data_IF_014526372268
#
_entry.id   IF_014526372268
#
_cell.length_a   1.000
_cell.length_b   1.000
_cell.length_c   1.000
_cell.angle_alpha   90.00
_cell.angle_beta   90.00
_cell.angle_gamma   90.00
#
_symmetry.space_group_name_H-M   'P 1'
#
loop_
_entity.id
_entity.type
_entity.pdbx_description
1 polymer ?
#
# COMPACT_ATOMS: atom_id res chain seq x y z
N UNK A 1 21.35 -10.05 -15.54
CA UNK A 1 20.72 -11.30 -16.01
C UNK A 1 20.93 -12.30 -14.33
N UNK A 2 21.61 -12.22 -13.81
CA UNK A 2 22.52 -12.51 -12.52
C UNK A 2 22.10 -12.52 -11.41
N UNK A 3 20.98 -11.40 -11.13
CA UNK A 3 20.23 -10.87 -9.76
C UNK A 3 19.06 -11.80 -9.65
N UNK A 4 18.51 -12.11 -10.97
CA UNK A 4 16.93 -12.45 -11.19
C UNK A 4 16.70 -13.93 -10.07
N UNK A 5 18.08 -14.76 -10.12
CA UNK A 5 17.59 -16.25 -9.61
C UNK A 5 18.07 -16.35 -8.67
N UNK A 6 19.02 -15.52 -7.59
CA UNK A 6 19.12 -15.20 -6.43
C UNK A 6 17.62 -15.19 -5.60
N UNK A 7 16.63 -14.73 -5.90
CA UNK A 7 15.91 -14.09 -5.08
C UNK A 7 14.28 -15.15 -5.35
N UNK A 8 13.99 -15.60 -6.06
CA UNK A 8 13.41 -17.17 -6.29
C UNK A 8 14.28 -18.26 -5.50
N UNK A 9 15.41 -18.75 -5.46
CA UNK A 9 16.01 -19.46 -4.23
C UNK A 9 15.27 -19.59 -2.94
N UNK A 10 15.39 -18.48 -2.18
CA UNK A 10 15.08 -18.29 -0.79
C UNK A 10 13.54 -17.86 -0.38
N UNK A 11 12.71 -17.54 -1.92
CA UNK A 11 11.18 -17.92 -1.56
C UNK A 11 10.83 -19.32 -1.01
N UNK A 12 11.36 -20.35 -1.94
CA UNK A 12 10.77 -21.47 -2.04
C UNK A 12 11.28 -22.46 -0.59
N UNK A 13 12.35 -21.77 0.26
CA UNK A 13 12.58 -22.51 1.68
C UNK A 13 11.93 -21.73 2.67
N UNK A 14 10.96 -21.01 2.88
CA UNK A 14 9.97 -20.12 3.49
C UNK A 14 8.73 -21.20 3.68
N UNK A 15 8.27 -21.47 2.33
CA UNK A 15 7.10 -22.46 2.03
C UNK A 15 7.30 -23.77 2.70
N UNK A 16 8.50 -24.56 2.71
CA UNK A 16 9.12 -25.91 3.39
C UNK A 16 9.27 -25.66 4.53
N UNK A 17 9.53 -24.78 5.78
CA UNK A 17 9.27 -23.98 6.68
C UNK A 17 7.76 -24.54 7.28
N UNK A 18 6.92 -23.45 6.49
CA UNK A 18 5.79 -23.53 7.25
C UNK A 18 5.00 -25.19 6.88
N UNK A 19 5.28 -25.73 6.38
CA UNK A 19 5.13 -27.03 6.43
C UNK A 19 5.27 -27.82 7.14
N UNK A 20 6.33 -28.14 7.69
CA UNK A 20 7.29 -28.10 9.06
C UNK A 20 6.76 -27.78 10.45
N UNK A 21 6.11 -26.84 10.66
CA UNK A 21 5.28 -25.75 11.85
C UNK A 21 4.12 -26.46 11.81
N UNK A 22 3.32 -26.90 10.85
CA UNK A 22 2.04 -26.93 10.78
C UNK A 22 1.68 -28.24 11.13
N UNK A 23 2.85 -29.17 11.01
CA UNK A 23 2.65 -30.93 11.56
C UNK A 23 2.94 -30.85 12.85
N UNK A 24 3.83 -30.03 13.26
CA UNK A 24 3.92 -30.49 14.93
C UNK A 24 2.80 -29.78 15.71
N UNK A 25 2.35 -28.43 15.44
CA UNK A 25 0.59 -28.24 16.43
C UNK A 25 -0.24 -29.24 16.34
N UNK A 26 -0.05 -29.82 15.33
CA UNK A 26 -1.35 -30.88 15.32
C UNK A 26 -1.45 -31.93 16.37
N UNK A 27 0.39 -32.09 17.02
CA UNK A 27 0.56 -33.62 17.68
C UNK A 27 0.20 -33.07 19.13
N UNK A 28 0.05 -32.29 19.34
CA UNK A 28 0.41 -31.52 21.20
C UNK A 28 -0.75 -30.95 21.62
N UNK A 29 -2.07 -30.78 20.75
CA UNK A 29 -3.07 -30.35 22.16
C UNK A 29 -4.82 -30.75 21.50
N UNK A 30 -4.67 -31.99 21.24
CA UNK A 30 -5.98 -32.59 20.95
C UNK A 30 -6.59 -33.33 22.44
N UNK A 31 -5.48 -32.94 23.37
CA UNK A 31 -6.69 -33.80 24.97
C UNK A 31 -7.10 -32.76 26.12
N UNK A 32 -6.98 -31.27 25.24
CA UNK A 32 -7.20 -29.90 26.64
C UNK A 32 -8.49 -29.43 26.09
N UNK A 33 -9.47 -29.87 25.16
CA UNK A 33 -10.83 -28.86 24.68
C UNK A 33 -12.42 -29.85 25.13
N UNK A 34 -11.87 -31.11 25.24
CA UNK A 34 -13.31 -31.56 25.52
C UNK A 34 -14.00 -31.86 26.88
N UNK A 35 -13.16 -30.79 27.97
CA UNK A 35 -14.08 -30.89 29.30
C UNK A 35 -14.55 -29.26 29.51
N UNK A 36 -14.76 -28.47 28.87
CA UNK A 36 -15.50 -27.30 28.96
C UNK A 36 -16.67 -27.14 28.52
N UNK A 37 -17.41 -28.04 27.14
CA UNK A 37 -18.73 -27.74 26.98
C UNK A 37 -19.81 -28.99 27.56
N UNK A 38 -19.21 -29.70 28.15
CA UNK A 38 -20.25 -30.58 29.02
C UNK A 38 -20.77 -30.34 30.09
N UNK A 39 -21.50 -29.12 31.00
CA UNK A 39 -22.24 -28.74 31.96
C UNK A 39 -23.39 -27.66 31.74
N UNK A 40 -23.67 -27.57 30.65
CA UNK A 40 -24.90 -26.26 30.22
C UNK A 40 -25.99 -26.85 29.57
N UNK A 41 -26.36 -28.15 29.40
CA UNK A 41 -27.47 -28.45 29.05
C UNK A 41 -27.92 -30.12 29.74
N UNK A 42 -28.49 -30.18 30.77
CA UNK A 42 -29.72 -30.88 31.83
C UNK A 42 -31.07 -30.13 32.03
N UNK A 43 -32.26 -29.77 31.66
CA UNK A 43 -33.20 -29.60 31.96
C UNK A 43 -34.33 -29.49 30.74
N UNK A 44 -35.28 -30.72 30.62
CA UNK A 44 -36.82 -30.32 30.00
C UNK A 44 -36.96 -30.12 28.66
N UNK A 45 -37.36 -31.06 28.34
CA UNK A 45 -38.37 -31.63 27.55
C UNK A 45 -38.74 -33.12 27.42
N UNK A 46 -39.59 -33.74 27.83
CA UNK A 46 -40.23 -35.48 27.67
C UNK A 46 -41.04 -34.68 26.31
N UNK A 47 -40.80 -35.57 25.18
CA UNK A 47 -41.36 -36.09 23.98
C UNK A 47 -41.80 -36.63 23.91
N UNK A 48 -42.70 -37.96 23.76
CA UNK A 48 -43.04 -39.07 23.50
C UNK A 48 -42.19 -39.56 22.62
N UNK A 49 -41.97 -40.75 22.39
CA UNK A 49 -41.31 -41.80 21.69
C UNK A 49 -42.00 -42.44 20.53
N UNK A 50 -42.31 -41.89 19.29
CA UNK A 50 -42.75 -42.67 17.83
C UNK A 50 -41.47 -43.91 18.04
N UNK A 51 -41.55 -44.70 17.86
CA UNK A 51 -40.58 -46.16 17.50
C UNK A 51 -40.63 -46.51 16.35
N UNK A 52 -40.38 -45.81 15.46
CA UNK A 52 -40.07 -46.44 13.86
C UNK A 52 -38.46 -46.95 13.33
N UNK A 53 -37.55 -47.34 13.53
CA UNK A 53 -36.55 -47.50 13.24
C UNK A 53 -36.70 -47.43 11.72
N UNK A 54 -35.74 -46.11 11.45
CA UNK A 54 -35.75 -46.11 9.84
C UNK A 54 -34.35 -46.83 9.58
N UNK A 55 -34.62 -48.06 8.60
CA UNK A 55 -33.41 -48.39 8.74
C UNK A 55 -32.63 -47.79 7.20
N UNK A 56 -31.10 -47.22 8.20
CA UNK A 56 -30.25 -46.20 7.89
C UNK A 56 -29.77 -47.25 7.26
N UNK A 57 -28.95 -47.33 6.10
CA UNK A 57 -28.13 -48.07 5.16
C UNK A 57 -26.80 -48.30 6.51
N UNK A 58 -26.49 -49.08 6.81
CA UNK A 58 -25.19 -48.74 7.33
C UNK A 58 -23.95 -48.64 6.96
N UNK A 59 -23.86 -48.17 5.91
CA UNK A 59 -22.68 -47.19 5.00
C UNK A 59 -21.74 -46.54 4.72
N UNK A 60 -22.68 -45.39 5.91
CA UNK A 60 -22.36 -44.11 6.01
C UNK A 60 -21.54 -43.92 7.60
N UNK A 61 -20.70 -44.39 7.38
CA UNK A 61 -19.18 -44.57 8.85
C UNK A 61 -19.16 -42.80 8.97
N UNK A 62 -20.02 -41.80 9.68
CA UNK A 62 -19.88 -40.25 9.22
C UNK A 62 -18.29 -40.02 10.02
N UNK A 63 -17.79 -39.54 8.96
CA UNK A 63 -16.58 -39.97 9.06
C UNK A 63 -17.10 -37.98 9.49
N UNK A 64 -16.59 -37.64 10.69
CA UNK A 64 -16.67 -36.27 11.64
C UNK A 64 -15.59 -35.27 10.96
N UNK A 65 -15.02 -35.37 10.54
CA UNK A 65 -13.84 -33.99 10.16
C UNK A 65 -12.80 -34.31 8.45
N UNK A 66 -12.37 -33.32 8.61
CA UNK A 66 -11.72 -32.87 7.35
C UNK A 66 -10.45 -32.18 7.29
N UNK A 67 -9.44 -32.49 6.76
CA UNK A 67 -8.57 -31.52 6.48
C UNK A 67 -8.15 -31.23 4.77
N UNK A 68 -8.24 -30.34 4.30
CA UNK A 68 -7.73 -29.37 3.17
C UNK A 68 -6.33 -28.83 3.15
N UNK A 69 -5.87 -29.49 2.17
CA UNK A 69 -4.86 -28.70 1.13
C UNK A 69 -5.09 -28.05 -0.19
N UNK A 70 -4.93 -26.47 -0.36
CA UNK A 70 -5.24 -26.01 -1.47
C UNK A 70 -4.26 -25.15 -1.92
N UNK A 71 -4.35 -24.43 -3.14
CA UNK A 71 -3.31 -23.73 -4.16
C UNK A 71 -4.62 -22.40 -4.31
N UNK A 72 -3.82 -21.44 -4.01
CA UNK A 72 -4.63 -20.51 -4.13
C UNK A 72 -4.52 -19.20 -4.86
N UNK A 73 -5.32 -18.44 -5.69
CA UNK A 73 -4.79 -17.60 -6.44
C UNK A 73 -5.70 -16.53 -6.34
N UNK A 74 -5.27 -15.33 -6.24
CA UNK A 74 -6.57 -14.26 -5.53
C UNK A 74 -6.06 -12.77 -7.13
N UNK A 75 -6.63 -12.38 -7.16
CA UNK A 75 -6.99 -11.04 -8.46
C UNK A 75 -7.58 -10.22 -7.54
N UNK A 76 -7.88 -8.74 -8.14
CA UNK A 76 -8.62 -7.59 -7.61
C UNK A 76 -8.39 -6.96 -6.75
N UNK A 77 -7.18 -7.18 -6.09
CA UNK A 77 -6.50 -6.20 -5.45
C UNK A 77 -5.70 -4.72 -6.31
N UNK A 78 -5.76 -3.78 -5.36
CA UNK A 78 -4.92 -2.65 -5.44
C UNK A 78 -4.25 -2.27 -5.24
N UNK A 79 -3.30 -1.17 -5.71
CA UNK A 79 -2.63 -0.57 -4.56
C UNK A 79 -2.48 0.69 -5.08
N UNK A 80 -2.23 1.86 -4.29
CA UNK A 80 -2.47 2.96 -4.39
C UNK A 80 -1.41 3.83 -3.94
N UNK A 81 -0.46 4.76 -4.54
CA UNK A 81 0.71 5.00 -3.96
C UNK A 81 0.22 6.93 -4.08
N UNK A 82 0.36 7.44 -3.09
CA UNK A 82 0.40 8.76 -2.33
C UNK A 82 1.52 9.70 -2.02
N UNK A 83 2.08 10.58 -2.53
CA UNK A 83 3.41 11.25 -1.76
C UNK A 83 2.60 12.07 -0.60
N UNK A 84 3.33 12.43 0.39
CA UNK A 84 3.58 13.44 1.71
C UNK A 84 4.60 14.13 1.97
N UNK A 85 5.02 14.83 0.61
CA UNK A 85 6.09 15.59 0.34
C UNK A 85 5.95 16.85 1.01
N UNK A 86 6.60 17.84 1.77
CA UNK A 86 7.02 18.64 1.75
C UNK A 86 7.75 20.01 0.76
N UNK A 87 7.55 21.15 1.38
CA UNK A 87 8.45 22.07 0.91
C UNK A 87 9.69 21.99 1.65
N UNK A 88 10.94 22.39 1.07
CA UNK A 88 12.12 22.43 1.71
C UNK A 88 12.17 23.37 2.76
N UNK A 89 12.40 22.66 4.14
CA UNK A 89 12.36 23.84 5.23
C UNK A 89 13.44 25.31 5.10
N UNK A 90 14.34 24.89 4.11
CA UNK A 90 15.33 26.27 3.87
C UNK A 90 14.48 27.30 2.87
N UNK A 91 13.38 27.13 2.19
CA UNK A 91 12.32 27.89 1.92
C UNK A 91 12.07 28.56 2.92
N UNK A 92 11.55 28.42 4.23
CA UNK A 92 11.38 29.14 5.14
C UNK A 92 9.77 29.71 4.77
N UNK A 93 9.25 30.64 5.88
CA UNK A 93 8.23 31.03 6.01
C UNK A 93 8.01 32.23 4.81
N UNK A 94 6.59 32.90 4.05
CA UNK A 94 6.50 34.19 3.92
C UNK A 94 6.91 35.15 4.51
N UNK A 95 6.14 35.19 5.59
CA UNK A 95 6.47 36.28 6.15
C UNK A 95 7.18 36.21 7.64
N UNK A 96 8.08 37.31 8.08
CA UNK A 96 8.85 36.87 8.99
C UNK A 96 10.27 37.53 8.64
N UNK A 97 10.76 38.28 10.22
CA UNK A 97 12.14 38.53 9.25
C UNK A 97 13.04 38.07 8.76
N UNK A 98 14.25 38.61 9.06
CA UNK A 98 16.03 37.96 8.12
C UNK A 98 15.81 36.33 8.57
N UNK A 99 15.19 35.87 7.16
CA UNK A 99 15.45 34.47 6.72
C UNK A 99 16.04 34.18 5.74
N UNK A 100 17.62 33.35 5.94
CA UNK A 100 17.78 32.90 4.96
C UNK A 100 17.12 31.85 4.02
N UNK A 101 16.50 32.03 2.20
CA UNK A 101 15.72 30.99 1.96
C UNK A 101 16.59 30.72 0.97
N UNK A 102 16.55 28.86 0.72
CA UNK A 102 16.94 28.66 -0.55
C UNK A 102 16.42 28.23 -1.36
N UNK A 103 15.90 27.88 -2.85
CA UNK A 103 14.64 27.53 -3.62
C UNK A 103 15.60 26.41 -4.64
N UNK A 104 15.03 25.61 -5.28
CA UNK A 104 15.54 24.65 -6.46
C UNK A 104 16.23 25.57 -7.67
N UNK A 105 16.18 27.22 -7.99
CA UNK A 105 16.14 27.74 -9.08
C UNK A 105 17.48 28.93 -8.29
N UNK A 106 17.41 29.16 -7.31
CA UNK A 106 18.24 30.21 -6.33
C UNK A 106 18.29 30.02 -5.12
N UNK A 107 18.73 31.17 -4.56
CA UNK A 107 19.08 31.55 -2.99
C UNK A 107 18.90 33.17 -2.57
N UNK A 108 18.33 33.34 -1.55
CA UNK A 108 17.76 35.21 -1.18
C UNK A 108 18.56 34.74 0.31
N UNK A 109 19.62 34.99 0.44
CA UNK A 109 19.95 35.38 2.25
C UNK A 109 19.99 36.88 2.43
N UNK A 110 19.85 36.96 3.65
CA UNK A 110 19.51 38.56 4.42
C UNK A 110 20.75 39.13 4.56
N UNK A 111 20.38 40.44 4.44
CA UNK A 111 22.01 41.10 5.09
C UNK A 111 21.85 42.14 6.05
N UNK A 112 22.40 41.52 6.85
CA UNK A 112 22.52 42.35 8.29
C UNK A 112 23.02 44.07 8.20
N UNK A 113 23.54 44.32 7.31
CA UNK A 113 24.15 44.97 7.14
C UNK A 113 23.71 46.11 6.68
N UNK A 114 22.72 46.40 5.71
CA UNK A 114 21.66 47.50 5.63
C UNK A 114 20.79 48.02 6.71
N UNK A 115 20.60 47.51 7.67
CA UNK A 115 19.38 47.85 8.64
C UNK A 115 20.01 48.96 9.21
N UNK A 116 21.15 49.57 8.96
CA UNK A 116 22.21 50.64 9.79
C UNK A 116 22.04 52.11 8.98
N UNK A 117 20.44 52.43 9.08
CA UNK A 117 20.15 53.88 8.37
C UNK A 117 19.27 54.73 7.87
N UNK A 118 18.30 53.73 7.40
CA UNK A 118 16.82 54.25 6.97
C UNK A 118 15.83 53.38 7.15
N UNK A 119 15.42 53.87 8.56
CA UNK A 119 13.88 53.19 9.02
C UNK A 119 12.73 53.31 7.94
N UNK A 120 13.18 53.72 6.74
CA UNK A 120 11.62 54.37 5.79
C UNK A 120 11.84 53.83 4.60
N UNK A 121 12.56 52.72 4.51
CA UNK A 121 12.75 52.25 2.97
C UNK A 121 12.35 50.35 3.73
N UNK A 122 11.50 49.19 3.17
CA UNK A 122 11.88 48.05 3.30
C UNK A 122 13.43 47.34 3.16
N UNK A 123 13.66 46.72 4.41
CA UNK A 123 15.15 45.91 4.09
C UNK A 123 15.08 45.39 2.92
N UNK A 124 16.11 45.99 2.19
CA UNK A 124 16.70 45.22 1.12
C UNK A 124 18.01 44.62 0.84
N UNK A 125 18.71 43.31 0.15
CA UNK A 125 19.55 42.53 0.07
C UNK A 125 20.09 42.09 -1.14
N UNK A 126 21.67 42.24 -0.81
CA UNK A 126 21.99 42.38 -2.45
C UNK A 126 22.64 40.61 -2.15
N UNK A 127 22.34 39.57 -1.72
CA UNK A 127 23.34 38.41 -1.21
C UNK A 127 22.03 37.50 -2.16
N UNK A 128 21.71 37.61 -3.20
CA UNK A 128 20.53 37.16 -4.11
C UNK A 128 21.41 36.17 -4.84
N UNK A 129 21.09 35.55 -5.41
CA UNK A 129 21.79 34.49 -7.04
C UNK A 129 20.29 33.42 -7.37
N UNK A 130 20.13 33.39 -9.26
CA UNK A 130 19.57 32.74 -10.05
C UNK A 130 20.08 31.94 -10.76
N UNK A 131 19.34 30.98 -10.88
CA UNK A 131 20.20 30.51 -12.51
C UNK A 131 19.53 30.41 -13.77
N UNK A 132 18.79 31.23 -14.06
CA UNK A 132 18.12 31.20 -15.15
C UNK A 132 17.62 33.03 -15.16
N UNK A 133 17.75 33.50 -16.40
CA UNK A 133 17.23 34.63 -16.77
C UNK A 133 15.40 35.14 -16.88
N UNK A 134 15.32 33.90 -17.37
CA UNK A 134 13.51 34.01 -17.35
C UNK A 134 13.30 33.91 -15.86
N UNK A 135 13.56 33.86 -14.85
CA UNK A 135 13.69 34.40 -13.54
C UNK A 135 13.03 35.88 -12.95
N UNK A 136 13.50 36.64 -14.26
CA UNK A 136 13.14 38.06 -14.35
C UNK A 136 12.45 38.33 -15.13
N UNK A 137 11.59 39.67 -14.46
CA UNK A 137 10.11 40.17 -15.28
C UNK A 137 10.64 41.58 -14.63
N UNK A 138 10.24 41.69 -16.39
CA UNK A 138 9.68 43.51 -16.54
C UNK A 138 10.58 44.37 -16.24
N UNK A 139 11.84 44.37 -16.53
CA UNK A 139 12.68 45.46 -16.61
C UNK A 139 12.67 46.07 -18.12
N UNK A 140 13.32 47.64 -17.53
CA UNK A 140 13.49 48.21 -16.48
C UNK A 140 13.16 49.06 -15.53
N UNK A 141 11.67 49.30 -15.09
CA UNK A 141 11.01 50.20 -14.59
C UNK A 141 10.78 49.92 -13.34
N UNK A 142 10.43 49.50 -13.28
CA UNK A 142 9.74 48.03 -11.92
C UNK A 142 9.71 46.21 -11.96
N UNK A 143 10.66 46.01 -12.02
CA UNK A 143 11.23 44.85 -12.28
C UNK A 143 10.62 44.09 -10.91
N UNK A 144 10.64 42.34 -10.78
CA UNK A 144 10.45 41.60 -10.19
C UNK A 144 11.33 40.30 -10.74
N UNK A 145 11.84 39.74 -9.45
CA UNK A 145 12.53 38.25 -9.89
C UNK A 145 11.63 36.90 -9.59
N UNK A 146 11.69 35.70 -9.73
CA UNK A 146 10.96 34.83 -9.35
C UNK A 146 11.77 33.97 -8.65
N UNK A 147 11.41 33.25 -7.61
CA UNK A 147 12.36 31.99 -7.21
C UNK A 147 11.26 30.56 -7.20
N UNK A 148 11.56 29.43 -7.64
CA UNK A 148 10.82 28.55 -7.33
C UNK A 148 11.83 27.46 -6.34
N UNK A 149 10.27 26.69 -5.88
CA UNK A 149 10.38 25.02 -5.13
C UNK A 149 9.32 24.51 -5.39
N UNK A 150 9.42 23.39 -5.91
CA UNK A 150 8.54 22.00 -6.24
C UNK A 150 8.37 21.06 -4.95
N UNK A 151 7.30 20.91 -4.83
CA UNK A 151 7.24 19.50 -4.12
C UNK A 151 6.20 18.12 -5.37
N UNK A 152 6.35 17.13 -4.73
CA UNK A 152 5.70 16.23 -5.52
C UNK A 152 3.95 16.41 -4.79
N UNK A 153 2.89 16.78 -5.40
CA UNK A 153 1.71 16.71 -4.88
C UNK A 153 0.96 15.42 -4.89
N UNK A 154 1.66 14.78 -5.68
CA UNK A 154 1.25 13.73 -5.81
C UNK A 154 -0.11 12.92 -6.49
N UNK A 155 -0.13 12.18 -6.69
CA UNK A 155 -2.17 11.53 -7.38
C UNK A 155 -2.06 9.97 -7.08
N UNK A 156 -3.15 9.75 -6.46
CA UNK A 156 -3.66 8.37 -6.24
C UNK A 156 -3.57 7.46 -7.71
N UNK A 157 -2.52 6.79 -7.46
CA UNK A 157 -1.73 5.98 -8.52
C UNK A 157 -2.66 4.70 -8.12
N UNK A 158 -3.67 4.29 -8.79
CA UNK A 158 -3.65 2.64 -8.98
C UNK A 158 -3.37 2.03 -10.16
N UNK A 159 -2.00 1.03 -10.34
CA UNK A 159 -2.26 0.83 -11.65
C UNK A 159 -2.74 -0.65 -12.15
N UNK A 160 -3.86 -0.79 -12.34
CA UNK A 160 -4.77 -1.93 -12.11
C UNK A 160 -3.91 -3.10 -13.55
N UNK A 161 -3.09 -2.57 -14.12
CA UNK A 161 -2.63 -3.11 -15.31
C UNK A 161 -1.13 -4.56 -14.62
N UNK A 162 -1.18 -4.37 -13.18
CA UNK A 162 -0.98 -5.68 -12.57
C UNK A 162 -1.47 -6.33 -11.54
N UNK A 163 -2.60 -6.64 -11.84
CA UNK A 163 -3.33 -7.47 -11.23
C UNK A 163 -3.04 -9.26 -11.43
N UNK A 164 -1.68 -9.13 -11.47
CA UNK A 164 -0.99 -10.55 -12.02
C UNK A 164 -2.33 -11.27 -10.46
N UNK A 165 -2.09 -12.92 -11.02
CA UNK A 165 -2.76 -13.68 -10.08
C UNK A 165 -1.30 -14.05 -8.87
N UNK A 166 -1.97 -13.59 -7.61
CA UNK A 166 -1.37 -13.62 -6.02
C UNK A 166 -1.14 -14.94 -5.90
N UNK A 167 -0.30 -15.81 -5.43
CA UNK A 167 -0.27 -17.12 -5.71
C UNK A 167 -0.22 -17.29 -3.62
N UNK A 168 -0.75 -18.60 -3.92
CA UNK A 168 -0.83 -18.62 -2.33
C UNK A 168 -0.84 -20.50 -2.10
N UNK A 169 -1.21 -20.49 -0.62
CA UNK A 169 -1.06 -22.00 0.27
C UNK A 169 -2.19 -22.24 1.47
N UNK A 170 -2.79 -23.07 1.25
CA UNK A 170 -4.13 -22.93 2.08
C UNK A 170 -4.25 -23.93 2.87
N UNK A 171 -4.02 -24.48 3.96
CA UNK A 171 -5.32 -25.44 5.08
C UNK A 171 -6.45 -25.08 5.65
N UNK A 172 -7.07 -26.20 5.27
CA UNK A 172 -8.65 -25.92 5.49
C UNK A 172 -9.18 -27.27 6.43
N UNK A 173 -9.41 -26.79 7.69
CA UNK A 173 -10.32 -28.32 8.65
C UNK A 173 -11.65 -27.90 8.76
N UNK A 174 -12.36 -28.77 8.07
CA UNK A 174 -13.56 -28.74 8.12
C UNK A 174 -14.34 -29.74 9.42
N UNK A 175 -14.86 -29.41 10.15
CA UNK A 175 -15.71 -30.55 11.28
C UNK A 175 -17.31 -30.22 10.99
N UNK A 176 -18.03 -31.14 10.44
CA UNK A 176 -19.48 -31.92 10.72
C UNK A 176 -20.20 -31.40 11.56
N UNK A 177 -20.83 -30.63 11.33
CA UNK A 177 -22.20 -30.43 12.81
C UNK A 177 -23.16 -30.54 12.92
N UNK A 178 -23.79 -31.14 11.71
CA UNK A 178 -24.95 -31.68 11.23
C UNK A 178 -24.97 -32.51 9.99
N UNK A 179 -25.76 -33.33 9.65
CA UNK A 179 -26.63 -34.08 8.51
C UNK A 179 -27.80 -34.33 8.42
N UNK A 180 -28.20 -34.40 7.18
CA UNK A 180 -29.72 -34.10 6.89
C UNK A 180 -29.55 -35.13 5.46
N UNK A 181 -30.19 -36.12 5.27
CA UNK A 181 -30.11 -36.50 4.11
C UNK A 181 -28.92 -36.44 2.93
N UNK A 182 -29.38 -35.43 1.78
CA UNK A 182 -28.06 -34.92 1.26
C UNK A 182 -27.17 -33.87 1.59
N UNK A 183 -27.73 -33.47 2.60
CA UNK A 183 -26.82 -32.03 3.14
C UNK A 183 -26.12 -32.27 4.41
N UNK A 184 -25.12 -31.57 4.22
CA UNK A 184 -24.33 -31.70 5.70
C UNK A 184 -23.99 -30.06 5.87
N UNK A 185 -23.97 -29.82 6.93
CA UNK A 185 -23.48 -28.48 7.74
C UNK A 185 -22.36 -29.03 8.40
N UNK A 186 -21.43 -27.90 8.18
CA UNK A 186 -20.22 -28.03 8.68
C UNK A 186 -19.43 -26.75 9.27
N UNK A 187 -18.52 -27.01 9.87
CA UNK A 187 -17.63 -25.29 10.22
C UNK A 187 -16.53 -25.36 9.53
N UNK A 188 -16.13 -24.34 9.01
CA UNK A 188 -14.80 -24.32 8.47
C UNK A 188 -13.93 -23.46 9.41
N UNK A 189 -12.42 -23.90 9.28
CA UNK A 189 -11.57 -23.17 9.65
C UNK A 189 -10.91 -23.34 8.69
N UNK A 190 -10.06 -22.06 8.07
CA UNK A 190 -8.77 -22.03 7.15
C UNK A 190 -7.49 -21.00 7.34
N UNK A 191 -6.44 -21.39 7.24
CA UNK A 191 -5.07 -20.96 7.95
C UNK A 191 -4.32 -20.86 6.23
N UNK A 192 -4.63 -19.22 5.33
CA UNK A 192 -3.61 -19.35 3.96
C UNK A 192 -2.60 -18.48 4.22
N UNK A 193 -1.65 -18.78 3.48
CA UNK A 193 -0.28 -18.08 3.07
C UNK A 193 -0.50 -17.63 2.03
N UNK A 194 -0.33 -15.70 1.32
CA UNK A 194 -0.27 -15.35 0.38
C UNK A 194 0.71 -14.47 0.00
N UNK A 195 1.22 -14.19 -0.98
CA UNK A 195 2.46 -13.14 -1.64
C UNK A 195 1.33 -12.22 -2.53
N UNK A 196 1.81 -11.12 -3.03
CA UNK A 196 1.53 -10.05 -3.16
C UNK A 196 2.54 -8.85 -3.70
N UNK A 197 2.26 -8.86 -5.23
CA UNK A 197 3.77 -8.25 -5.12
C UNK A 197 3.21 -7.06 -6.42
N UNK A 198 3.07 -5.63 -6.55
CA UNK A 198 2.80 -4.42 -7.11
C UNK A 198 4.19 -4.16 -7.92
N UNK A 199 3.70 -3.59 -8.85
CA UNK A 199 5.21 -2.67 -9.23
C UNK A 199 4.10 -1.76 -10.32
N UNK A 200 4.47 -0.53 -9.97
CA UNK A 200 4.32 0.91 -10.68
C UNK A 200 5.79 1.50 -11.16
N UNK A 201 5.34 1.72 -12.60
CA UNK A 201 6.32 2.46 -13.80
C UNK A 201 5.95 3.28 -14.28
N UNK A 202 6.68 4.52 -14.83
CA UNK A 202 6.38 5.83 -15.37
C UNK A 202 5.09 6.39 -15.49
N UNK A 203 4.99 7.46 -14.69
CA UNK A 203 3.43 8.12 -14.87
C UNK A 203 3.28 9.22 -14.84
N UNK A 204 2.17 9.84 -15.09
CA UNK A 204 2.53 11.60 -15.00
C UNK A 204 2.21 11.82 -13.73
N UNK A 205 2.57 13.04 -12.97
CA UNK A 205 3.01 13.63 -11.90
C UNK A 205 2.42 14.58 -11.52
N UNK A 206 1.49 15.05 -10.27
CA UNK A 206 1.35 16.51 -9.91
C UNK A 206 2.42 17.13 -9.02
N UNK A 207 2.71 17.98 -9.75
CA UNK A 207 3.73 19.07 -8.55
C UNK A 207 3.16 20.44 -8.21
N UNK A 208 3.23 20.50 -6.80
CA UNK A 208 2.81 21.89 -6.21
C UNK A 208 4.00 22.49 -6.21
N UNK A 209 4.05 24.30 -7.01
CA UNK A 209 5.24 24.79 -7.33
C UNK A 209 4.62 26.07 -6.54
N UNK A 210 5.89 26.55 -5.36
CA UNK A 210 5.72 27.77 -4.24
C UNK A 210 6.40 28.35 -5.67
N UNK A 211 5.92 29.73 -5.88
CA UNK A 211 6.58 30.77 -6.46
C UNK A 211 6.69 32.33 -5.42
N UNK A 212 8.30 32.39 -5.37
CA UNK A 212 8.47 34.05 -4.67
C UNK A 212 8.94 34.84 -5.02
N UNK A 213 8.25 35.74 -5.71
CA UNK A 213 8.19 36.77 -6.05
C UNK A 213 8.90 38.05 -5.44
N UNK A 214 9.98 38.68 -5.37
CA UNK A 214 10.72 39.76 -4.78
C UNK A 214 10.99 40.91 -6.02
N UNK A 215 10.46 42.19 -5.11
CA UNK A 215 10.72 43.62 -5.49
C UNK A 215 12.46 43.58 -6.19
N UNK A 216 12.74 44.22 -7.82
CA UNK A 216 14.05 44.18 -7.86
C UNK A 216 14.44 45.95 -7.18
N UNK A 217 15.19 46.18 -6.76
CA UNK A 217 15.76 47.50 -6.60
C UNK A 217 16.18 48.74 -7.44
N UNK A 218 15.53 48.32 -8.82
CA UNK A 218 15.48 49.65 -9.40
C UNK A 218 17.34 49.40 -10.75
N UNK A 219 17.89 48.44 -9.99
CA UNK A 219 18.98 47.72 -11.20
C UNK A 219 18.69 46.66 -11.67
N UNK A 220 18.93 46.41 -12.75
CA UNK A 220 19.23 45.36 -14.07
C UNK A 220 19.87 44.32 -13.52
N UNK A 221 19.57 43.08 -12.54
CA UNK A 221 20.89 41.95 -12.32
C UNK A 221 21.10 41.50 -13.67
N UNK A 222 20.31 41.80 -14.69
CA UNK A 222 21.33 40.96 -16.06
C UNK A 222 22.05 42.21 -16.61
N UNK A 223 21.83 43.13 -16.36
CA UNK A 223 23.02 44.28 -17.00
C UNK A 223 24.38 43.97 -16.98
N UNK A 224 24.61 43.13 -16.00
CA UNK A 224 26.62 42.35 -15.44
C UNK A 224 26.79 41.25 -16.33
N UNK A 225 26.22 40.73 -16.83
CA UNK A 225 26.04 39.40 -17.27
C UNK A 225 25.11 38.39 -16.15
N UNK A 226 24.75 37.20 -17.03
CA UNK A 226 23.68 36.14 -16.37
C UNK A 226 24.58 34.90 -16.07
N UNK A 227 23.53 34.39 -15.23
CA UNK A 227 23.26 34.62 -13.76
C UNK A 227 24.29 35.85 -12.71
N UNK A 228 23.06 36.52 -12.35
CA UNK A 228 23.69 36.72 -11.09
C UNK A 228 24.51 36.45 -9.65
N UNK A 229 25.04 35.80 -9.66
CA UNK A 229 25.16 35.26 -8.01
C UNK A 229 26.19 36.21 -6.84
N UNK A 230 25.30 36.68 -5.70
CA UNK A 230 25.41 37.57 -5.57
C UNK A 230 27.02 37.58 -4.58
N UNK A 231 27.90 38.34 -4.40
CA UNK A 231 28.92 38.46 -3.49
C UNK A 231 28.61 38.60 -1.87
N UNK A 232 29.49 37.82 -1.10
CA UNK A 232 28.92 38.55 0.30
C UNK A 232 30.25 39.60 0.80
N UNK A 233 30.96 40.30 -0.58
CA UNK A 233 31.61 41.51 0.07
C UNK A 233 30.53 42.72 -0.17
N UNK A 234 31.34 43.43 1.11
CA UNK A 234 30.58 44.23 1.51
C UNK A 234 30.31 45.57 -0.14
N UNK A 235 28.82 46.17 0.01
CA UNK A 235 28.59 47.01 -0.43
C UNK A 235 29.53 47.63 -2.11
N UNK A 236 29.53 46.83 -2.76
CA UNK A 236 29.69 47.68 -4.31
C UNK A 236 28.31 48.32 -4.42
N UNK A 237 28.88 49.90 -4.94
CA UNK A 237 27.76 50.99 -5.28
C UNK A 237 27.03 50.34 -6.58
N UNK A 238 25.87 50.26 -6.80
CA UNK A 238 25.37 49.96 -7.93
C UNK A 238 25.23 48.29 -7.97
N UNK A 239 25.10 47.42 -7.04
CA UNK A 239 24.93 45.82 -7.22
C UNK A 239 23.40 45.85 -7.40
N UNK A 240 22.99 44.92 -7.65
CA UNK A 240 21.45 44.44 -7.60
C UNK A 240 20.85 44.81 -6.34
N UNK A 241 19.88 45.18 -5.85
CA UNK A 241 18.95 44.71 -4.98
C UNK A 241 17.49 44.00 -5.07
N UNK A 242 17.28 43.30 -4.13
CA UNK A 242 15.65 42.89 -4.24
C UNK A 242 15.10 42.68 -2.54
N UNK A 243 13.83 42.81 -2.61
CA UNK A 243 13.27 43.23 -1.25
C UNK A 243 13.37 42.15 -0.47
N UNK A 244 13.54 41.96 1.34
CA UNK A 244 13.74 41.14 1.80
C UNK A 244 12.37 39.73 2.32
N UNK A 245 11.76 40.30 1.47
CA UNK A 245 10.01 39.59 1.88
C UNK A 245 9.93 39.06 0.41
N UNK A 246 8.96 38.07 0.40
CA UNK A 246 8.38 37.64 -0.97
C UNK A 246 6.96 37.58 -0.69
N UNK A 247 6.22 37.90 -2.12
CA UNK A 247 5.09 37.71 -2.21
C UNK A 247 4.99 36.28 -2.71
N UNK A 248 4.62 35.47 -1.84
CA UNK A 248 4.33 33.56 -1.93
C UNK A 248 2.78 33.56 -3.00
N UNK A 249 3.32 32.50 -3.72
CA UNK A 249 1.88 31.93 -4.56
C UNK A 249 2.09 30.48 -4.84
N UNK A 250 1.26 29.84 -5.08
CA UNK A 250 0.98 28.12 -5.46
C UNK A 250 0.84 28.55 -6.25
N UNK A 251 1.19 26.98 -7.50
CA UNK A 251 0.59 26.66 -8.33
C UNK A 251 0.88 25.45 -8.72
N UNK A 252 0.02 24.60 -9.62
CA UNK A 252 0.03 23.68 -10.23
C UNK A 252 0.73 22.97 -10.79
N UNK A 253 1.95 22.29 -11.56
CA UNK A 253 2.04 22.10 -12.55
C UNK A 253 2.29 19.97 -12.86
N UNK A 254 2.33 20.41 -13.91
CA UNK A 254 2.16 18.45 -14.75
C UNK A 254 3.32 18.32 -15.21
N UNK A 255 3.76 17.05 -14.59
CA UNK A 255 5.42 16.58 -14.94
C UNK A 255 5.23 15.27 -15.02
N UNK A 256 6.67 14.73 -15.11
CA UNK A 256 6.38 12.88 -15.32
C UNK A 256 7.32 12.42 -14.26
N UNK A 257 6.87 11.46 -13.57
CA UNK A 257 7.90 10.33 -12.88
C UNK A 257 8.44 9.15 -13.22
N UNK A 258 9.17 9.19 -14.05
CA UNK A 258 10.35 8.35 -14.31
C UNK A 258 11.00 7.01 -13.11
N UNK A 259 10.87 5.67 -13.49
CA UNK A 259 11.54 4.95 -12.20
C UNK A 259 10.03 4.28 -12.00
N UNK A 260 10.45 3.51 -10.54
CA UNK A 260 9.24 2.69 -10.38
C UNK A 260 9.04 2.72 -8.52
N UNK A 261 7.89 2.51 -7.75
CA UNK A 261 7.69 1.58 -6.81
C UNK A 261 7.54 0.52 -6.65
N UNK A 262 7.81 -0.40 -6.07
CA UNK A 262 7.89 -1.94 -6.21
C UNK A 262 7.52 -2.32 -4.72
N UNK A 263 5.98 -3.07 -4.45
CA UNK A 263 5.69 -3.11 -3.57
C UNK A 263 5.53 -4.81 -2.72
N UNK A 264 6.66 -5.47 -2.17
CA UNK A 264 6.59 -6.99 -1.51
C UNK A 264 5.70 -7.22 -0.69
N UNK A 265 4.95 -7.91 -0.69
CA UNK A 265 3.55 -8.12 0.12
C UNK A 265 3.43 -10.10 0.52
N UNK A 266 3.36 -9.88 2.09
CA UNK A 266 2.83 -11.18 2.44
C UNK A 266 2.03 -11.11 3.35
N UNK A 267 0.46 -11.94 3.13
CA UNK A 267 -0.45 -12.40 4.08
C UNK A 267 -0.60 -13.70 4.70
N UNK A 268 -0.84 -13.83 6.18
CA UNK A 268 -1.51 -14.86 6.70
C UNK A 268 -2.73 -14.48 6.82
N UNK A 269 -3.38 -15.37 6.35
CA UNK A 269 -4.71 -15.75 5.81
C UNK A 269 -5.77 -16.57 7.34
N UNK A 270 -6.64 -15.97 8.49
CA UNK A 270 -7.15 -17.22 8.92
C UNK A 270 -8.72 -16.85 8.38
N UNK A 271 -9.50 -17.62 8.59
CA UNK A 271 -10.91 -18.18 8.14
C UNK A 271 -11.61 -19.11 8.77
N UNK A 272 -13.09 -18.52 9.28
CA UNK A 272 -13.59 -18.99 9.84
C UNK A 272 -15.25 -18.73 9.36
N UNK A 273 -16.33 -19.90 9.01
CA UNK A 273 -17.58 -19.88 8.18
C UNK A 273 -18.28 -20.58 8.35
N UNK A 274 -19.47 -20.97 8.62
CA UNK A 274 -20.74 -22.35 8.09
C UNK A 274 -20.16 -22.30 6.48
N UNK A 275 -20.08 -24.10 6.33
CA UNK A 275 -19.72 -24.90 5.29
C UNK A 275 -21.37 -25.50 4.90
N UNK A 276 -22.21 -24.87 4.07
CA UNK A 276 -23.23 -26.03 3.65
C UNK A 276 -22.71 -26.85 3.04
N UNK A 277 -23.33 -28.16 2.60
CA UNK A 277 -22.37 -29.08 1.64
C UNK A 277 -23.59 -29.59 1.18
N UNK A 278 -23.93 -29.64 -0.56
CA UNK A 278 -24.93 -30.99 -1.13
C UNK A 278 -24.56 -31.93 -2.00
N UNK A 279 -25.08 -32.93 -1.64
CA UNK A 279 -24.49 -34.42 -2.37
C UNK A 279 -25.07 -34.39 -3.93
N UNK A 280 -24.72 -34.19 -4.81
CA UNK A 280 -25.22 -34.08 -6.32
C UNK A 280 -25.98 -35.46 -6.33
N UNK A 281 -24.65 -36.62 -6.15
CA UNK A 281 -24.43 -37.94 -6.34
C UNK A 281 -23.71 -38.10 -5.50
N UNK A 282 -23.24 -39.48 -5.66
CA UNK A 282 -22.25 -40.39 -4.52
C UNK A 282 -21.10 -39.57 -4.82
N UNK A 283 -20.31 -39.05 -5.36
CA UNK A 283 -19.32 -38.58 -5.44
C UNK A 283 -18.95 -37.04 -5.75
N UNK A 284 -20.11 -36.36 -6.56
CA UNK A 284 -20.57 -35.07 -6.44
C UNK A 284 -21.04 -34.07 -5.69
N UNK A 285 -20.00 -33.10 -4.93
CA UNK A 285 -20.51 -32.45 -4.04
C UNK A 285 -20.52 -31.29 -4.39
N UNK A 286 -21.63 -30.11 -4.28
CA UNK A 286 -21.02 -28.62 -3.99
C UNK A 286 -21.56 -27.87 -2.79
N UNK A 287 -20.76 -27.08 -2.26
CA UNK A 287 -20.77 -26.46 -0.99
C UNK A 287 -20.68 -24.96 -1.28
N UNK A 288 -21.52 -24.17 -0.52
CA UNK A 288 -21.31 -22.84 -0.13
C UNK A 288 -21.05 -22.20 1.28
N UNK A 289 -20.45 -21.54 1.29
CA UNK A 289 -19.30 -20.82 2.61
C UNK A 289 -19.54 -19.53 2.48
N UNK A 290 -19.42 -19.07 3.86
CA UNK A 290 -18.98 -17.49 3.61
C UNK A 290 -18.97 -17.48 5.58
N UNK A 291 -18.16 -16.47 5.47
CA UNK A 291 -17.72 -15.89 7.10
C UNK A 291 -16.87 -15.01 7.06
N UNK A 292 -15.83 -14.87 8.56
CA UNK A 292 -15.23 -13.95 9.15
C UNK A 292 -13.52 -14.25 8.42
N UNK A 293 -13.12 -13.44 7.81
CA UNK A 293 -11.87 -13.09 7.29
C UNK A 293 -10.28 -12.34 8.65
N UNK A 294 -9.71 -12.98 8.87
CA UNK A 294 -8.81 -11.81 9.62
C UNK A 294 -7.31 -12.02 9.10
N UNK A 295 -6.37 -11.07 8.94
CA UNK A 295 -4.93 -11.24 7.87
C UNK A 295 -3.94 -10.32 9.04
N UNK A 296 -2.95 -11.26 9.05
CA UNK A 296 -1.72 -10.11 9.57
C UNK A 296 -1.19 -9.68 7.82
N UNK A 297 -0.40 -8.99 7.62
CA UNK A 297 -0.48 -8.67 6.77
C UNK A 297 1.45 -7.48 6.71
N UNK A 298 2.49 -7.92 6.18
CA UNK A 298 3.57 -7.23 6.56
C UNK A 298 3.79 -7.08 4.71
N UNK A 299 3.91 -5.55 4.79
CA UNK A 299 4.67 -5.22 2.95
C UNK A 299 5.76 -3.89 2.99
N UNK A 300 6.66 -4.53 2.02
CA UNK A 300 8.53 -3.65 1.79
C UNK A 300 7.68 -2.92 0.73
N UNK A 301 7.90 -1.58 0.92
CA UNK A 301 7.75 -0.77 -0.27
C UNK A 301 9.08 -0.09 -0.95
N UNK A 302 9.41 -0.03 -2.18
CA UNK A 302 11.10 0.21 -2.32
C UNK A 302 10.66 0.90 -3.42
N UNK A 303 11.43 2.45 -3.60
CA UNK A 303 10.56 3.76 -4.85
C UNK A 303 12.61 3.90 -4.88
N UNK A 304 12.36 4.05 -6.60
CA UNK A 304 13.41 4.78 -7.30
C UNK A 304 13.11 5.81 -8.45
N UNK A 305 12.80 6.75 -8.11
CA UNK A 305 12.45 7.46 -9.05
C UNK A 305 13.14 8.77 -9.52
N UNK A 306 12.64 9.10 -10.63
CA UNK A 306 13.17 10.79 -11.53
C UNK A 306 11.71 11.50 -11.61
N UNK A 307 12.03 12.50 -10.50
CA UNK A 307 11.10 13.48 -11.48
C UNK A 307 11.35 14.56 -11.56
N UNK A 308 10.35 14.80 -12.69
CA UNK A 308 10.61 15.66 -14.19
C UNK A 308 9.44 16.81 -14.10
N UNK A 309 9.83 17.97 -13.92
CA UNK A 309 8.72 19.05 -14.05
C UNK A 309 9.35 19.95 -14.83
N UNK A 310 8.70 20.69 -15.07
CA UNK A 310 8.93 22.43 -16.26
C UNK A 310 8.81 23.63 -15.05
N UNK A 311 9.10 24.89 -14.82
CA UNK A 311 8.80 26.03 -14.02
C UNK A 311 9.54 26.76 -15.11
N UNK A 312 8.50 27.71 -15.44
CA UNK A 312 8.81 28.86 -16.67
C UNK A 312 9.82 28.59 -17.45
N UNK A 313 9.36 27.79 -18.33
CA UNK A 313 10.63 26.99 -19.63
C UNK A 313 11.70 26.55 -19.25
N UNK A 314 12.13 26.15 -18.01
CA UNK A 314 13.17 25.35 -17.25
C UNK A 314 12.74 24.11 -17.09
N UNK A 315 13.42 22.74 -17.07
CA UNK A 315 13.49 21.31 -16.82
C UNK A 315 13.92 21.26 -15.50
N UNK A 316 13.53 20.69 -14.70
CA UNK A 316 14.11 20.50 -13.10
C UNK A 316 13.50 18.82 -13.39
N UNK A 317 14.80 18.39 -12.68
CA UNK A 317 14.75 17.00 -12.41
C UNK A 317 15.14 16.52 -11.27
N UNK A 318 14.60 15.49 -10.00
CA UNK A 318 14.80 15.64 -8.88
C UNK A 318 14.61 13.85 -8.94
N UNK A 319 15.56 13.19 -7.87
CA UNK A 319 15.86 11.56 -7.72
C UNK A 319 15.37 11.40 -6.20
N UNK A 320 14.61 10.58 -6.44
CA UNK A 320 13.85 10.06 -5.01
C UNK A 320 13.86 8.69 -4.83
N UNK A 321 15.00 8.24 -3.54
CA UNK A 321 14.65 6.71 -3.32
C UNK A 321 14.51 6.53 -2.31
N UNK A 322 13.77 5.55 -1.86
CA UNK A 322 13.85 5.29 -0.74
C UNK A 322 12.61 3.53 -0.17
N UNK A 323 13.27 3.11 1.20
CA UNK A 323 12.96 1.83 1.36
C UNK A 323 11.96 1.62 2.96
N UNK A 324 10.75 1.49 2.77
CA UNK A 324 10.09 1.53 3.77
C UNK A 324 9.03 0.30 4.28
N UNK A 325 9.29 -0.31 5.58
CA UNK A 325 8.40 -1.42 5.88
C UNK A 325 6.91 -1.19 6.79
N UNK A 326 5.90 -2.28 6.38
CA UNK A 326 4.85 -1.93 7.69
C UNK A 326 4.20 -3.31 7.61
N UNK A 327 3.45 -3.29 8.91
CA UNK A 327 2.99 -4.43 8.85
C UNK A 327 1.64 -4.11 9.76
N UNK A 328 0.26 -4.75 9.55
CA UNK A 328 -1.27 -4.54 9.66
C UNK A 328 -1.59 -5.71 10.23
N UNK A 329 -2.80 -5.77 10.89
CA UNK A 329 -3.89 -6.76 11.22
C UNK A 329 -5.42 -6.13 10.50
N UNK A 330 -5.37 -7.05 9.90
CA UNK A 330 -6.64 -6.68 8.42
C UNK A 330 -8.02 -7.54 8.86
N UNK A 331 -8.96 -6.93 8.86
CA UNK A 331 -10.59 -7.72 9.17
C UNK A 331 -11.38 -8.22 7.94
N UNK A 332 -11.98 -8.40 7.24
CA UNK A 332 -13.06 -8.89 6.24
C UNK A 332 -13.89 -10.19 6.34
N UNK A 333 -14.53 -9.96 5.65
CA UNK A 333 -15.60 -11.32 4.77
C UNK A 333 -15.66 -12.03 3.74
N UNK A 334 -15.83 -13.25 3.66
CA UNK A 334 -15.69 -13.89 2.22
C UNK A 334 -17.07 -14.49 2.40
N UNK A 335 -17.34 -15.08 1.10
CA UNK A 335 -18.22 -15.64 0.40
C UNK A 335 -17.45 -17.08 -0.62
N UNK A 336 -17.88 -18.26 -0.67
CA UNK A 336 -17.32 -19.05 -1.50
C UNK A 336 -18.22 -19.64 -2.02
N UNK A 337 -18.19 -20.27 -3.45
CA UNK A 337 -18.84 -21.85 -3.79
C UNK A 337 -17.40 -22.57 -4.07
N UNK A 338 -17.50 -23.87 -2.98
CA UNK A 338 -16.96 -25.03 -4.02
C UNK A 338 -17.19 -26.25 -4.50
N UNK A 339 -16.99 -26.95 -5.79
CA UNK A 339 -17.41 -27.82 -6.35
C UNK A 339 -16.62 -29.21 -5.88
N UNK A 340 -16.81 -30.34 -5.26
CA UNK A 340 -15.71 -31.37 -4.94
C UNK A 340 -16.24 -32.54 -5.38
N UNK A 341 -15.40 -33.21 -6.22
CA UNK A 341 -15.25 -34.63 -6.04
C UNK A 341 -14.68 -35.98 -5.44
N UNK A 342 -15.30 -36.67 -4.94
CA UNK A 342 -14.90 -38.17 -4.30
C UNK A 342 -13.86 -39.10 -5.40
N UNK A 343 -12.87 -38.94 -4.85
CA UNK A 343 -11.85 -40.04 -5.76
C UNK A 343 -12.02 -41.71 -5.12
N UNK A 344 -11.76 -41.71 -3.51
CA UNK A 344 -12.27 -42.61 -2.84
C UNK A 344 -13.15 -41.96 -1.35
N UNK A 345 -13.40 -43.17 -0.93
CA UNK A 345 -14.25 -42.90 0.93
C UNK A 345 -13.15 -41.90 1.38
N UNK A 346 -12.09 -41.13 1.09
CA UNK A 346 -11.17 -40.76 2.28
C UNK A 346 -10.52 -39.50 1.18
N UNK A 347 -10.37 -39.48 -0.05
CA UNK A 347 -9.62 -38.33 -0.77
C UNK A 347 -11.09 -37.86 -1.52
N UNK A 348 -11.05 -36.54 -1.96
CA UNK A 348 -11.21 -35.85 -2.68
C UNK A 348 -10.60 -34.55 -3.26
N UNK A 349 -11.10 -34.38 -4.38
CA UNK A 349 -10.49 -33.18 -4.97
C UNK A 349 -11.62 -31.96 -4.89
N UNK A 350 -11.20 -30.64 -4.83
CA UNK A 350 -12.46 -29.39 -5.03
C UNK A 350 -11.70 -28.11 -5.84
N UNK A 351 -12.42 -27.80 -6.47
CA UNK A 351 -12.30 -26.35 -6.73
C UNK A 351 -13.21 -25.48 -6.02
N UNK A 352 -12.46 -24.33 -5.73
CA UNK A 352 -13.55 -22.92 -4.86
C UNK A 352 -13.48 -21.89 -5.59
N UNK A 353 -14.49 -21.51 -6.09
CA UNK A 353 -14.76 -19.87 -6.63
C UNK A 353 -15.12 -19.18 -5.12
N UNK A 354 -14.09 -17.99 -5.01
CA UNK A 354 -13.94 -17.00 -4.01
C UNK A 354 -14.23 -15.72 -4.23
N UNK A 355 -14.93 -15.25 -3.03
CA UNK A 355 -15.16 -13.29 -2.70
C UNK A 355 -15.05 -13.19 -1.77
N UNK A 356 -13.51 -12.12 -1.68
CA UNK A 356 -13.14 -11.64 -0.57
C UNK A 356 -13.40 -10.08 -0.33
N UNK A 357 -13.69 -9.42 0.54
CA UNK A 357 -13.84 -8.08 1.15
C UNK A 357 -13.16 -7.58 2.28
N UNK A 358 -12.25 -7.04 2.03
CA UNK A 358 -11.09 -6.59 3.48
C UNK A 358 -10.79 -5.46 3.60
N UNK A 359 -10.79 -4.91 4.95
CA UNK A 359 -9.99 -3.30 4.85
C UNK A 359 -8.81 -3.41 4.24
N UNK A 360 -8.54 -2.15 3.89
CA UNK A 360 -6.95 -1.67 3.42
C UNK A 360 -5.87 -1.74 4.19
N UNK A 361 -5.22 -1.92 3.81
CA UNK A 361 -3.51 -1.41 4.99
C UNK A 361 -3.02 -0.11 4.17
N UNK A 362 -2.49 0.51 5.01
CA UNK A 362 -1.53 1.95 4.78
C UNK A 362 -0.49 1.53 5.50
N UNK A 363 0.31 2.04 4.31
CA UNK A 363 1.79 2.13 4.74
C UNK A 363 2.60 3.14 4.46
N UNK A 364 3.33 4.05 5.53
CA UNK A 364 3.84 5.52 5.32
C UNK A 364 5.35 5.14 6.24
N UNK A 365 5.88 6.41 5.17
CA UNK A 365 7.31 6.75 5.76
C UNK A 365 6.56 8.56 5.33
N UNK A 366 8.24 9.43 6.02
CA UNK A 366 7.88 10.92 5.68
C UNK A 366 7.25 11.08 4.23
N UNK A 367 7.42 10.89 3.58
CA UNK A 367 7.56 10.90 1.76
C UNK A 367 6.40 10.44 1.11
N UNK A 368 5.62 9.38 1.65
CA UNK A 368 4.60 8.36 0.96
C UNK A 368 3.90 7.71 1.66
N UNK A 369 2.83 7.75 1.58
CA UNK A 369 1.57 6.66 1.40
C UNK A 369 1.64 6.10 0.75
N UNK A 370 1.51 4.56 1.09
CA UNK A 370 1.15 3.50 0.31
C UNK A 370 -0.38 2.63 0.85
N UNK A 371 -1.65 2.59 0.04
CA UNK A 371 -2.88 1.86 0.53
C UNK A 371 -2.66 0.74 -0.39
N UNK A 372 -2.97 -0.19 0.43
CA UNK A 372 -3.17 -1.35 -0.32
C UNK A 372 -4.55 -2.43 -0.18
N UNK A 373 -4.88 -1.87 -1.22
CA UNK A 373 -6.95 -2.26 -1.17
C UNK A 373 -6.88 -4.01 -1.39
N UNK A 374 -8.15 -4.51 -0.24
CA UNK A 374 -8.00 -5.82 -0.51
C UNK A 374 -9.63 -6.03 -0.58
N UNK A 375 -10.24 -5.31 -0.84
CA UNK A 375 -11.77 -5.20 -1.23
C UNK A 375 -11.94 -5.36 -2.58
N UNK A 376 -12.85 -6.70 -2.65
CA UNK A 376 -13.13 -6.90 -3.92
C UNK A 376 -12.59 -8.30 -4.88
N UNK A 377 -11.40 -8.53 -3.65
CA UNK A 377 -10.40 -9.74 -4.22
C UNK A 377 -11.70 -10.70 -4.59
N UNK A 378 -11.18 -11.55 -5.69
CA UNK A 378 -11.72 -12.99 -6.51
C UNK A 378 -10.71 -13.97 -6.01
N UNK A 379 -10.61 -14.76 -5.90
CA UNK A 379 -9.85 -16.27 -5.49
C UNK A 379 -10.53 -17.71 -6.08
N UNK A 380 -9.29 -17.85 -6.60
CA UNK A 380 -9.27 -19.34 -7.14
C UNK A 380 -9.06 -20.06 -6.29
N UNK A 381 -9.32 -20.99 -5.62
CA UNK A 381 -8.59 -22.40 -4.57
C UNK A 381 -8.54 -23.60 -5.22
N UNK A 382 -7.25 -24.41 -5.61
CA UNK A 382 -7.87 -26.09 -6.00
C UNK A 382 -7.00 -26.93 -5.18
N UNK A 383 -8.05 -28.27 -4.57
CA UNK A 383 -6.93 -28.58 -3.60
C UNK A 383 -7.54 -30.24 -3.66
N UNK A 384 -7.24 -30.67 -2.56
CA UNK A 384 -6.97 -31.77 -1.84
C UNK A 384 -8.15 -31.86 -0.54
N UNK A 385 -9.22 -32.59 -0.47
CA UNK A 385 -9.34 -32.55 1.03
C UNK A 385 -9.36 -34.59 1.50
N UNK A 386 -8.69 -34.61 3.20
CA UNK A 386 -9.03 -35.81 3.35
C UNK A 386 -9.95 -35.87 4.56
N UNK A 387 -10.69 -36.98 4.71
CA UNK A 387 -11.72 -37.61 5.69
C UNK A 387 -10.74 -38.59 6.88
N UNK A 388 -11.53 -38.12 7.70
CA UNK A 388 -11.14 -38.84 8.94
C UNK A 388 -12.53 -39.19 10.23
#
# INVERSE_FOLDING_TARGET
>A
MSNLMNGVSNRFCLVGCFLALAGSVIHGKAQGIESVVSETITEGASIEKDNQPLDLDPKVKQRKSRIGLGFSFFSGTQSSVTSNESFSSAVGPATGGSINRQYADGYVFQDSSDNLGDLRLPSRTHFFGFDNSSQVNNVPLAGTIDFHEARFNGGAYSDPANDGFSPGVELLYNRLLKSRERFEYELEVGLGFHQFDYESRNRPGDFEVLTDTYELGGIDPLAKGTPYQGSFLPHISGSPKIGDLPNRRFNSVTGQVNGGTEIDSVALLGRIGPNVRYYINDSLQISALGGLLIGYMSAEVTYDESQQYSIAGNNYTQQRQGRFKGNDIVFGLFGALRLSHDINDRVSVFGEGRYMHMQSMNIQDSMRVVELDLAGGIGLVLGLDYRF
#
